data_IF_658779383730
#
_entry.id   IF_658779383730
#
_cell.length_a   1.000
_cell.length_b   1.000
_cell.length_c   1.000
_cell.angle_alpha   90.00
_cell.angle_beta   90.00
_cell.angle_gamma   90.00
#
_symmetry.space_group_name_H-M   'P 1'
#
loop_
_entity.id
_entity.type
_entity.pdbx_description
1 polymer ?
#
# COMPACT_ATOMS: atom_id res chain seq x y z
N UNK A 1 -11.31 8.99 18.64
CA UNK A 1 -11.32 7.41 19.18
C UNK A 1 -11.38 6.83 20.22
N UNK A 2 -12.33 6.45 20.63
CA UNK A 2 -13.49 5.41 21.29
C UNK A 2 -12.97 3.97 21.25
N UNK A 3 -12.19 3.48 21.89
CA UNK A 3 -11.26 2.26 21.60
C UNK A 3 -11.69 1.19 22.69
N UNK A 4 -12.37 0.12 22.50
CA UNK A 4 -12.63 -0.70 23.49
C UNK A 4 -11.76 -2.03 23.60
N UNK A 5 -11.08 -2.64 24.44
CA UNK A 5 -10.28 -3.76 24.43
C UNK A 5 -11.07 -4.81 25.18
N UNK A 6 -10.96 -5.80 24.55
CA UNK A 6 -11.29 -7.46 25.20
C UNK A 6 -10.06 -7.94 26.22
N UNK A 7 -10.25 -8.71 27.13
CA UNK A 7 -9.30 -8.83 28.11
C UNK A 7 -9.85 -10.54 28.03
N UNK A 8 -8.62 -11.65 28.46
CA UNK A 8 -8.80 -12.50 28.80
C UNK A 8 -9.47 -12.75 30.32
N UNK A 9 -9.34 -13.75 31.18
CA UNK A 9 -9.39 -14.00 32.34
C UNK A 9 -8.59 -13.22 33.63
N UNK A 10 -7.08 -13.56 32.85
CA UNK A 10 -5.62 -12.78 33.65
C UNK A 10 -5.67 -10.96 33.46
N UNK A 11 -6.74 -10.90 32.78
CA UNK A 11 -6.58 -9.08 32.65
C UNK A 11 -6.30 -9.11 31.27
N UNK A 12 -5.21 -9.64 30.21
CA UNK A 12 -4.42 -9.30 29.39
C UNK A 12 -5.58 -9.16 27.98
N UNK A 13 -5.32 -7.44 27.81
CA UNK A 13 -5.74 -7.42 26.10
C UNK A 13 -5.73 -8.45 25.44
N UNK A 14 -6.49 -8.71 24.52
CA UNK A 14 -6.16 -10.40 23.62
C UNK A 14 -7.18 -9.47 22.65
N UNK A 15 -8.19 -8.74 22.13
CA UNK A 15 -8.57 -8.30 21.18
C UNK A 15 -9.04 -6.47 21.32
N UNK A 16 -9.34 -6.24 20.24
CA UNK A 16 -9.59 -4.55 20.40
C UNK A 16 -10.88 -4.36 19.42
N UNK A 17 -12.03 -3.62 19.65
CA UNK A 17 -13.28 -2.92 18.90
C UNK A 17 -12.86 -1.43 18.66
N UNK A 18 -12.84 -1.41 17.19
CA UNK A 18 -12.24 -0.46 16.83
C UNK A 18 -13.99 0.43 15.95
N UNK A 19 -13.87 1.81 15.79
CA UNK A 19 -15.12 2.26 14.99
C UNK A 19 -14.44 2.12 13.62
N UNK A 20 -15.37 1.43 12.46
CA UNK A 20 -15.01 1.19 11.60
C UNK A 20 -14.08 1.94 10.18
N UNK A 21 -14.29 3.32 10.74
CA UNK A 21 -13.83 4.49 9.92
C UNK A 21 -12.39 4.35 10.66
N UNK A 22 -12.16 4.47 11.94
CA UNK A 22 -10.50 4.11 12.21
C UNK A 22 -10.25 3.20 11.47
N UNK A 23 -10.33 1.85 11.47
CA UNK A 23 -10.27 0.63 11.20
C UNK A 23 -9.64 0.69 9.11
N UNK A 24 -10.60 1.36 8.27
CA UNK A 24 -10.06 1.61 7.11
C UNK A 24 -9.83 2.46 7.17
N UNK A 25 -9.37 3.65 8.14
CA UNK A 25 -8.28 5.13 7.36
C UNK A 25 -6.93 3.98 8.13
N UNK A 26 -6.60 3.21 8.92
CA UNK A 26 -5.37 2.60 8.97
C UNK A 26 -5.33 1.90 8.49
N UNK A 27 -6.17 1.17 7.69
CA UNK A 27 -6.02 -0.08 6.46
C UNK A 27 -5.72 0.86 5.15
N UNK A 28 -6.34 2.19 4.71
CA UNK A 28 -5.75 2.80 3.71
C UNK A 28 -4.13 3.61 3.79
N UNK A 29 -4.29 3.61 4.97
CA UNK A 29 -2.61 4.40 4.83
C UNK A 29 -0.99 3.25 5.30
N UNK A 30 -1.84 2.02 5.50
CA UNK A 30 -0.80 0.81 5.31
C UNK A 30 -0.23 0.48 3.93
N UNK A 31 -2.10 0.39 2.96
CA UNK A 31 -2.01 0.21 1.72
C UNK A 31 -0.90 1.50 0.90
N UNK A 32 -0.80 2.50 1.56
CA UNK A 32 -0.50 3.84 0.71
C UNK A 32 1.00 3.46 0.87
N UNK A 33 1.71 2.99 2.34
CA UNK A 33 2.84 2.74 2.57
C UNK A 33 3.67 1.79 1.95
N UNK A 34 2.81 1.11 1.56
CA UNK A 34 3.25 -0.82 0.88
C UNK A 34 3.08 -0.11 -0.70
N UNK A 35 2.62 0.75 -1.15
CA UNK A 35 2.83 1.61 -2.17
C UNK A 35 4.22 2.23 -2.65
N UNK A 36 4.79 3.10 -1.58
CA UNK A 36 5.54 4.24 -1.15
C UNK A 36 6.71 2.77 -1.14
N UNK A 37 6.98 1.61 -0.50
CA UNK A 37 8.00 0.85 -0.19
C UNK A 37 8.53 0.18 -1.72
N UNK A 38 7.42 -0.14 -2.46
CA UNK A 38 7.19 -0.87 -3.50
C UNK A 38 8.24 0.22 -5.04
N UNK A 39 7.71 1.54 -4.72
CA UNK A 39 8.28 2.58 -5.90
C UNK A 39 9.43 2.78 -5.05
N UNK A 40 10.28 2.70 -4.21
CA UNK A 40 11.59 2.89 -3.56
C UNK A 40 12.24 1.93 -4.21
N UNK A 41 11.77 0.68 -3.76
CA UNK A 41 12.65 -0.62 -3.96
C UNK A 41 12.71 -1.19 -5.63
N UNK A 42 11.73 -0.31 -6.41
CA UNK A 42 12.02 -0.62 -7.60
C UNK A 42 12.81 0.34 -8.06
N UNK A 43 13.05 1.79 -7.63
CA UNK A 43 13.39 2.92 -8.22
C UNK A 43 14.83 2.88 -7.34
N UNK A 44 15.73 2.39 -6.55
CA UNK A 44 16.82 1.92 -6.38
C UNK A 44 17.88 1.19 -6.53
N UNK A 45 16.92 0.09 -7.80
CA UNK A 45 17.85 -0.92 -8.77
C UNK A 45 18.82 0.00 -9.68
N UNK A 46 18.04 1.49 -9.97
CA UNK A 46 19.05 2.50 -11.22
C UNK A 46 18.54 1.49 -12.06
N UNK A 47 17.35 1.23 -12.60
CA UNK A 47 17.40 0.65 -14.09
C UNK A 47 17.58 1.96 -15.18
N UNK A 48 17.49 1.22 -16.53
CA UNK A 48 17.66 2.40 -17.36
C UNK A 48 16.19 3.21 -17.61
N UNK A 49 16.37 4.28 -17.67
CA UNK A 49 14.91 4.99 -17.67
C UNK A 49 14.86 5.15 -19.43
N UNK A 50 13.82 4.65 -19.95
CA UNK A 50 13.04 5.06 -21.30
C UNK A 50 12.31 6.46 -20.77
N UNK A 51 12.12 7.56 -21.86
CA UNK A 51 11.06 8.76 -22.17
C UNK A 51 10.15 8.10 -22.27
N UNK A 52 8.84 8.80 -21.65
CA UNK A 52 7.71 8.09 -21.33
C UNK A 52 7.07 8.17 -23.33
N UNK A 53 7.16 9.50 -24.03
CA UNK A 53 6.72 9.67 -25.63
C UNK A 53 7.44 7.82 -26.34
N UNK A 54 9.01 8.04 -26.53
CA UNK A 54 9.10 6.69 -26.70
C UNK A 54 8.98 5.33 -26.39
N UNK A 55 8.71 5.37 -25.43
CA UNK A 55 8.04 4.20 -24.77
C UNK A 55 6.15 4.03 -25.18
N UNK A 56 5.55 4.90 -25.27
CA UNK A 56 4.12 5.39 -25.70
C UNK A 56 4.19 4.37 -27.13
N UNK A 57 5.34 4.92 -28.02
CA UNK A 57 5.40 4.96 -29.62
C UNK A 57 5.56 3.33 -29.95
N UNK A 58 6.89 3.10 -29.16
CA UNK A 58 6.99 0.91 -29.23
C UNK A 58 6.16 0.41 -28.69
N UNK A 59 5.18 0.70 -27.42
CA UNK A 59 4.01 -0.08 -27.10
C UNK A 59 2.71 0.15 -28.09
N UNK A 60 2.87 1.13 -29.01
CA UNK A 60 1.40 1.33 -29.96
C UNK A 60 1.69 0.41 -31.50
N UNK A 61 2.80 0.60 -31.36
CA UNK A 61 3.61 -0.16 -32.54
C UNK A 61 3.12 -1.46 -32.38
N UNK A 62 3.48 -2.08 -31.16
CA UNK A 62 3.47 -3.46 -30.42
C UNK A 62 2.40 -4.09 -30.35
N UNK A 63 0.86 -3.31 -30.37
CA UNK A 63 -0.14 -3.70 -30.47
C UNK A 63 -0.92 -3.88 -31.58
N UNK A 64 -0.39 -3.51 -32.95
CA UNK A 64 -1.10 -3.11 -33.96
C UNK A 64 -0.17 -4.36 -34.89
N UNK A 65 0.47 -5.14 -34.36
CA UNK A 65 1.13 -6.82 -34.88
C UNK A 65 0.24 -7.79 -34.20
#
# INVERSE_FOLDING_TARGET
>A
MNIQFITNEAGKKVSVILPMAEYIKMREALEELEDIKSYDAVKARKEETVPLDDYLEVRENSQNE
#
